data_IF_652679832350
#
_entry.id   IF_652679832350
#
_cell.length_a   1.000
_cell.length_b   1.000
_cell.length_c   1.000
_cell.angle_alpha   90.00
_cell.angle_beta   90.00
_cell.angle_gamma   90.00
#
_symmetry.space_group_name_H-M   'P 1'
#
loop_
_entity.id
_entity.type
_entity.pdbx_description
1 polymer ?
#
# COMPACT_ATOMS: atom_id res chain seq x y z
N UNK A 1 -5.84 21.77 -38.13
CA UNK A 1 -7.19 22.58 -38.31
C UNK A 1 -8.08 21.24 -38.94
N UNK A 2 -9.74 21.50 -38.49
CA UNK A 2 -10.54 20.88 -39.33
C UNK A 2 -11.58 19.61 -38.11
N UNK A 3 -11.97 20.23 -37.84
CA UNK A 3 -13.10 19.95 -37.26
C UNK A 3 -13.61 18.61 -36.28
N UNK A 4 -14.55 18.92 -35.42
CA UNK A 4 -15.16 17.71 -34.67
C UNK A 4 -16.58 17.74 -34.45
N UNK A 5 -17.93 17.02 -34.86
CA UNK A 5 -19.02 17.47 -35.50
C UNK A 5 -19.38 16.94 -33.94
N UNK A 6 -20.40 17.35 -33.23
CA UNK A 6 -21.39 16.72 -32.44
C UNK A 6 -22.70 17.22 -33.06
N UNK A 7 -23.36 15.72 -32.48
CA UNK A 7 -24.82 15.93 -33.01
C UNK A 7 -25.55 15.52 -31.82
N UNK A 8 -26.59 16.36 -31.35
CA UNK A 8 -27.27 16.20 -30.15
C UNK A 8 -28.34 15.97 -30.44
N UNK A 9 -28.95 14.85 -29.85
CA UNK A 9 -30.29 14.08 -29.77
C UNK A 9 -31.21 14.52 -28.76
N UNK A 10 -32.13 15.08 -29.01
CA UNK A 10 -33.38 15.81 -27.68
C UNK A 10 -33.99 14.93 -27.01
N UNK A 11 -34.20 14.87 -25.84
CA UNK A 11 -34.88 14.55 -24.63
C UNK A 11 -36.49 14.16 -25.15
N UNK A 12 -36.94 12.86 -25.11
CA UNK A 12 -38.33 12.49 -24.89
C UNK A 12 -38.80 11.59 -23.90
N UNK A 13 -39.59 12.23 -22.67
CA UNK A 13 -40.12 11.26 -21.17
C UNK A 13 -40.58 10.00 -22.10
N UNK A 14 -40.29 9.11 -21.18
CA UNK A 14 -41.10 7.72 -20.32
C UNK A 14 -40.41 6.76 -19.60
N UNK A 15 -41.24 6.17 -18.85
CA UNK A 15 -40.33 5.20 -17.48
C UNK A 15 -40.32 3.96 -17.99
N UNK A 16 -39.88 2.42 -18.24
CA UNK A 16 -39.51 1.64 -18.28
C UNK A 16 -38.27 0.93 -17.95
N UNK A 17 -38.49 0.15 -17.01
CA UNK A 17 -36.92 -0.83 -16.68
C UNK A 17 -37.41 -2.44 -17.62
N UNK A 18 -36.92 -3.15 -18.75
CA UNK A 18 -36.00 -4.07 -17.67
C UNK A 18 -34.82 -4.27 -18.81
N UNK A 19 -34.22 -5.29 -18.34
CA UNK A 19 -33.23 -6.61 -19.10
C UNK A 19 -31.89 -6.24 -19.30
N UNK A 20 -31.42 -7.34 -19.24
CA UNK A 20 -29.69 -7.54 -19.06
C UNK A 20 -29.51 -7.32 -20.79
N UNK A 21 -28.49 -7.00 -21.12
CA UNK A 21 -27.43 -6.88 -22.59
C UNK A 21 -26.82 -8.05 -22.50
N UNK A 22 -27.68 -9.33 -23.34
CA UNK A 22 -26.91 -10.68 -23.59
C UNK A 22 -26.13 -10.27 -24.76
N UNK A 23 -25.12 -9.46 -25.06
CA UNK A 23 -24.69 -9.80 -26.29
C UNK A 23 -24.24 -11.02 -27.36
N UNK A 24 -25.37 -11.80 -27.86
CA UNK A 24 -25.05 -12.55 -29.05
C UNK A 24 -24.37 -11.72 -30.01
N UNK A 25 -22.60 -12.37 -29.75
CA UNK A 25 -21.97 -12.15 -31.31
C UNK A 25 -22.71 -13.34 -32.48
N UNK A 26 -22.84 -12.53 -33.81
CA UNK A 26 -23.32 -12.80 -34.64
C UNK A 26 -21.69 -12.76 -35.84
N UNK A 27 -21.36 -13.81 -36.05
CA UNK A 27 -20.30 -13.97 -36.46
C UNK A 27 -20.40 -13.14 -38.33
N UNK A 28 -19.31 -11.98 -38.47
CA UNK A 28 -18.83 -11.76 -39.76
C UNK A 28 -17.15 -11.69 -39.42
N UNK A 29 -16.34 -11.94 -40.55
CA UNK A 29 -15.07 -11.46 -40.88
C UNK A 29 -13.82 -11.33 -39.91
N UNK A 30 -13.07 -12.53 -40.01
CA UNK A 30 -11.95 -13.34 -39.06
C UNK A 30 -10.45 -12.55 -39.20
N UNK A 31 -10.32 -10.92 -40.04
CA UNK A 31 -9.61 -10.21 -39.95
C UNK A 31 -9.53 -9.01 -39.63
N UNK A 32 -10.95 -8.28 -38.74
CA UNK A 32 -10.17 -7.16 -38.23
C UNK A 32 -10.98 -7.24 -36.71
N UNK A 33 -10.60 -8.07 -36.02
CA UNK A 33 -10.85 -8.35 -34.96
C UNK A 33 -9.55 -8.65 -33.79
N UNK A 34 -8.77 -9.12 -34.62
CA UNK A 34 -6.95 -8.98 -34.15
C UNK A 34 -6.91 -7.23 -33.66
N UNK A 35 -7.10 -6.18 -34.20
CA UNK A 35 -6.51 -5.10 -34.32
C UNK A 35 -7.43 -4.55 -32.88
N UNK A 36 -8.71 -5.02 -33.45
CA UNK A 36 -9.15 -3.71 -31.91
C UNK A 36 -9.07 -4.26 -30.65
N UNK A 37 -8.99 -5.83 -30.51
CA UNK A 37 -8.64 -6.28 -29.31
C UNK A 37 -6.94 -6.11 -29.23
N UNK A 38 -6.47 -5.75 -29.80
CA UNK A 38 -4.93 -5.20 -29.65
C UNK A 38 -4.90 -3.66 -29.06
N UNK A 39 -6.02 -2.73 -29.73
CA UNK A 39 -6.38 -1.30 -28.99
C UNK A 39 -7.17 -1.54 -27.60
N UNK A 40 -8.26 -2.23 -27.51
CA UNK A 40 -8.43 -2.21 -26.13
C UNK A 40 -7.64 -2.74 -25.42
N UNK A 41 -6.69 -4.09 -25.44
CA UNK A 41 -5.81 -4.66 -24.77
C UNK A 41 -5.00 -3.30 -24.30
N UNK A 42 -4.34 -2.49 -25.20
CA UNK A 42 -3.27 -1.04 -25.28
C UNK A 42 -4.02 -0.11 -24.38
N UNK A 43 -5.40 -0.03 -24.68
CA UNK A 43 -6.10 1.11 -23.23
C UNK A 43 -6.36 0.58 -22.08
N UNK A 44 -6.50 -0.82 -21.60
CA UNK A 44 -6.77 -1.39 -20.57
C UNK A 44 -5.38 -1.88 -20.17
N UNK A 45 -3.76 -1.81 -20.89
CA UNK A 45 -2.63 -1.82 -20.06
C UNK A 45 -1.80 -0.41 -19.92
N UNK A 46 -2.84 0.45 -19.85
CA UNK A 46 -2.22 1.87 -18.69
C UNK A 46 -3.78 2.23 -17.44
N UNK A 47 -4.22 0.69 -17.26
CA UNK A 47 -4.56 1.13 -15.49
C UNK A 47 -2.94 1.44 -14.63
N UNK A 48 -2.74 2.55 -14.22
CA UNK A 48 -1.54 2.96 -13.20
C UNK A 48 -2.49 2.19 -11.91
N UNK A 49 -1.54 1.10 -11.76
CA UNK A 49 -2.60 0.11 -10.45
C UNK A 49 -2.59 0.53 -9.60
N UNK A 50 -3.33 0.59 -8.61
CA UNK A 50 -3.56 1.09 -7.36
C UNK A 50 -2.56 0.77 -6.57
N UNK A 51 -1.68 1.71 -6.20
CA UNK A 51 -0.59 1.58 -5.10
C UNK A 51 -0.74 0.65 -3.79
N UNK A 52 -2.36 0.80 -3.03
CA UNK A 52 -2.39 -0.32 -1.93
C UNK A 52 -2.40 -1.79 -2.79
N UNK A 53 -2.75 -1.95 -3.80
CA UNK A 53 -2.73 -3.12 -4.34
C UNK A 53 -1.59 -3.53 -4.74
N UNK A 54 -0.14 -2.64 -4.80
CA UNK A 54 1.39 -2.98 -4.67
C UNK A 54 1.93 -3.04 -3.88
N UNK A 55 0.65 -2.35 -2.59
CA UNK A 55 1.45 -2.34 -1.06
C UNK A 55 0.59 -4.08 -0.52
N UNK A 56 -0.44 -4.59 -0.97
CA UNK A 56 -0.99 -5.51 -0.55
C UNK A 56 0.08 -6.84 -1.42
N UNK A 57 0.14 -7.16 -2.75
CA UNK A 57 1.23 -7.76 -2.85
C UNK A 57 2.51 -8.07 -2.11
N UNK A 58 3.15 -6.86 -2.00
CA UNK A 58 4.71 -6.89 -1.49
C UNK A 58 4.31 -7.06 0.06
N UNK A 59 3.14 -7.16 1.11
CA UNK A 59 3.15 -7.68 1.97
C UNK A 59 2.80 -9.35 1.94
N UNK A 60 1.98 -9.53 1.29
CA UNK A 60 1.66 -10.70 1.04
C UNK A 60 3.08 -12.17 0.56
N UNK A 61 3.78 -11.79 -0.31
CA UNK A 61 5.22 -12.09 -0.93
C UNK A 61 6.06 -12.15 0.31
N UNK A 62 6.21 -11.26 1.36
CA UNK A 62 6.73 -11.20 2.44
C UNK A 62 6.39 -11.85 3.77
N UNK A 63 4.75 -11.94 3.72
CA UNK A 63 3.95 -12.87 4.54
C UNK A 63 4.40 -14.44 4.15
N UNK A 64 4.09 -14.93 2.72
CA UNK A 64 4.15 -16.65 2.79
C UNK A 64 5.79 -16.89 3.14
N UNK A 65 6.67 -15.82 3.13
CA UNK A 65 8.09 -16.14 3.49
C UNK A 65 8.01 -16.55 5.49
N UNK A 66 7.20 -15.87 5.84
CA UNK A 66 6.87 -16.28 8.00
C UNK A 66 5.67 -17.01 7.75
N UNK A 67 5.19 -18.25 6.55
CA UNK A 67 4.20 -18.96 6.77
C UNK A 67 2.86 -18.18 7.32
N UNK A 68 2.92 -16.71 6.86
CA UNK A 68 1.56 -16.34 6.98
C UNK A 68 0.51 -15.91 5.98
N UNK A 69 -0.66 -16.65 6.16
CA UNK A 69 -2.16 -16.08 5.19
C UNK A 69 -1.83 -14.86 4.59
N UNK A 70 -2.39 -14.62 3.13
CA UNK A 70 -2.71 -13.81 2.65
C UNK A 70 -3.51 -12.82 3.60
N UNK A 71 -3.11 -11.06 3.58
CA UNK A 71 -4.03 -10.39 3.59
C UNK A 71 -5.51 -9.82 2.88
N UNK A 72 -5.92 -9.70 2.76
CA UNK A 72 -7.11 -8.68 1.65
C UNK A 72 -7.23 -7.35 2.03
N UNK A 73 -7.65 -6.54 0.90
CA UNK A 73 -7.55 -4.87 1.20
C UNK A 73 -9.28 -4.69 1.62
N UNK A 74 -9.03 -3.82 2.62
CA UNK A 74 -10.51 -3.06 3.23
C UNK A 74 -10.34 -1.66 2.75
N UNK A 75 -11.56 -1.47 2.12
CA UNK A 75 -12.12 0.15 1.86
C UNK A 75 -12.35 0.82 2.81
N UNK A 76 -12.52 0.22 4.35
CA UNK A 76 -12.87 1.34 4.98
C UNK A 76 -11.01 1.58 5.96
N UNK A 77 -10.76 0.32 5.84
CA UNK A 77 -9.40 0.64 5.83
C UNK A 77 -8.60 1.85 4.99
N UNK A 78 -8.37 1.86 4.31
CA UNK A 78 -7.78 2.71 3.24
C UNK A 78 -8.50 3.74 3.42
N UNK A 79 -9.77 4.29 3.57
CA UNK A 79 -10.03 5.72 4.03
C UNK A 79 -9.11 6.45 5.45
N UNK A 80 -9.25 5.28 6.26
CA UNK A 80 -8.44 5.45 7.59
C UNK A 80 -7.39 6.21 7.69
N UNK A 81 -6.23 4.74 6.99
CA UNK A 81 -5.27 5.49 6.60
C UNK A 81 -5.22 6.00 5.78
N UNK A 82 -5.61 6.45 4.45
CA UNK A 82 -5.18 7.58 3.68
C UNK A 82 -5.76 9.30 4.53
N UNK A 83 -6.99 9.10 5.22
CA UNK A 83 -6.96 10.31 6.07
C UNK A 83 -6.13 10.44 7.14
N UNK A 84 -5.62 9.35 7.99
CA UNK A 84 -4.42 9.82 8.88
C UNK A 84 -3.24 10.18 8.30
N UNK A 85 -2.55 10.00 7.05
CA UNK A 85 -1.22 10.56 6.28
C UNK A 85 -1.91 11.57 5.64
N UNK A 86 -3.00 12.40 5.62
CA UNK A 86 -3.17 13.64 5.69
C UNK A 86 -3.08 14.07 6.86
N UNK A 87 -3.68 13.65 8.06
CA UNK A 87 -3.01 14.32 9.22
C UNK A 87 -1.20 14.20 9.88
N UNK A 88 -0.76 13.75 9.32
CA UNK A 88 0.83 13.16 9.52
C UNK A 88 1.37 14.82 8.78
N UNK A 89 1.18 15.10 7.35
CA UNK A 89 1.15 15.97 6.29
C UNK A 89 1.06 17.21 7.73
N UNK A 90 -0.41 17.42 7.94
CA UNK A 90 -0.66 18.91 8.54
C UNK A 90 0.34 18.99 9.96
N UNK A 91 0.53 17.64 10.48
CA UNK A 91 0.80 18.09 12.12
C UNK A 91 2.37 18.09 12.11
N UNK A 92 2.82 17.40 11.17
CA UNK A 92 4.85 16.98 11.79
C UNK A 92 5.45 17.09 10.47
N UNK A 93 4.94 17.90 8.80
CA UNK A 93 5.87 17.70 8.11
C UNK A 93 7.23 18.40 7.99
N UNK A 94 7.08 19.16 8.97
CA UNK A 94 8.13 19.88 9.13
C UNK A 94 9.47 19.05 10.58
N UNK A 95 8.82 18.42 11.29
CA UNK A 95 9.60 17.70 12.27
C UNK A 95 10.28 16.17 11.60
N UNK A 96 9.83 15.68 10.84
CA UNK A 96 9.72 14.36 10.03
C UNK A 96 9.27 13.25 11.34
N UNK A 97 8.77 13.89 12.37
CA UNK A 97 7.99 13.21 13.40
C UNK A 97 6.76 12.36 12.89
N UNK A 98 7.07 10.91 12.84
CA UNK A 98 5.72 9.63 12.74
C UNK A 98 5.54 9.63 14.17
N UNK A 99 4.00 10.17 14.79
CA UNK A 99 3.16 9.77 15.60
C UNK A 99 2.09 8.63 15.41
N UNK A 100 2.29 7.66 16.06
CA UNK A 100 0.69 6.87 15.96
C UNK A 100 -0.31 7.08 16.16
N UNK A 101 -1.56 7.29 15.85
CA UNK A 101 -2.78 7.39 15.99
C UNK A 101 -2.73 7.49 17.45
N UNK A 102 -4.04 7.52 18.54
CA UNK A 102 -4.49 7.03 19.34
C UNK A 102 -5.13 5.79 19.23
N UNK A 103 -4.85 4.46 20.26
CA UNK A 103 -5.22 3.57 20.25
C UNK A 103 -6.71 3.19 20.13
N UNK A 104 -7.41 4.33 20.72
CA UNK A 104 -8.69 4.52 21.19
C UNK A 104 -10.12 5.32 20.35
N UNK A 105 -8.62 5.25 18.64
CA UNK A 105 -9.74 5.99 17.52
C UNK A 105 -9.95 4.76 16.67
N UNK A 106 -8.69 3.89 16.66
CA UNK A 106 -8.57 2.51 16.09
C UNK A 106 -9.18 1.52 16.55
N UNK A 107 -10.00 1.20 17.41
CA UNK A 107 -9.61 -0.10 18.50
C UNK A 107 -10.11 -1.73 17.65
N UNK A 108 -9.15 -2.16 18.09
CA UNK A 108 -8.21 -3.96 17.55
C UNK A 108 -8.03 -3.35 15.66
N UNK A 109 -7.36 -2.17 15.78
CA UNK A 109 -6.75 -1.95 14.11
C UNK A 109 -4.99 -1.93 14.66
N UNK A 110 -4.21 -2.74 13.62
CA UNK A 110 -2.81 -2.26 14.25
C UNK A 110 -2.17 -1.26 13.39
N UNK A 111 -0.66 -0.02 13.43
CA UNK A 111 -0.71 1.19 12.74
C UNK A 111 0.98 0.66 12.05
N UNK A 112 0.93 0.71 11.21
CA UNK A 112 2.54 1.07 10.61
C UNK A 112 2.76 2.35 10.19
N UNK A 113 3.88 2.70 9.73
CA UNK A 113 4.12 4.17 9.85
C UNK A 113 5.32 4.65 8.96
N UNK A 114 6.02 5.18 7.80
CA UNK A 114 6.70 5.38 6.99
C UNK A 114 6.86 6.73 6.43
N UNK A 115 7.86 7.56 6.51
CA UNK A 115 8.22 9.07 5.85
C UNK A 115 9.55 8.90 5.01
N UNK A 116 9.54 9.58 3.93
CA UNK A 116 10.58 9.49 3.01
C UNK A 116 10.38 10.93 2.73
N UNK A 117 11.67 11.63 2.22
CA UNK A 117 11.68 13.21 1.86
C UNK A 117 12.47 12.96 0.75
N UNK A 118 12.36 14.07 -0.37
CA UNK A 118 13.66 14.47 -1.34
C UNK A 118 13.21 15.55 -1.71
N UNK A 119 14.33 16.39 -2.58
CA UNK A 119 14.66 17.38 -2.83
C UNK A 119 13.97 17.51 -4.17
N UNK A 120 14.20 16.31 -5.11
CA UNK A 120 13.80 16.38 -6.21
C UNK A 120 12.88 16.38 -6.69
N UNK A 121 12.42 17.63 -7.91
CA UNK A 121 11.03 17.86 -8.14
C UNK A 121 10.51 17.19 -8.68
N UNK A 122 9.15 17.05 -8.47
CA UNK A 122 8.34 16.55 -9.52
C UNK A 122 8.01 14.75 -9.17
N UNK A 123 8.66 13.94 -7.96
CA UNK A 123 8.70 12.89 -7.43
C UNK A 123 8.41 13.04 -6.42
N UNK A 124 7.79 11.55 -5.55
CA UNK A 124 7.47 11.43 -4.36
C UNK A 124 8.24 11.34 -3.21
N UNK A 125 8.42 11.11 -2.00
CA UNK A 125 9.50 11.50 -1.03
C UNK A 125 9.97 9.80 -0.84
N UNK A 126 8.93 9.25 -1.13
CA UNK A 126 9.35 7.64 -1.07
C UNK A 126 8.22 6.87 -2.12
N UNK A 127 8.77 5.88 -2.44
CA UNK A 127 7.90 4.77 -2.93
C UNK A 127 7.35 3.79 -1.86
N UNK A 128 5.99 3.01 -2.01
CA UNK A 128 5.66 2.20 -1.49
C UNK A 128 6.52 1.20 -1.02
N UNK A 129 7.40 0.54 -2.39
CA UNK A 129 8.55 -0.17 -1.52
C UNK A 129 9.32 0.07 -0.89
N UNK A 130 9.76 1.40 -1.00
CA UNK A 130 10.99 2.19 0.36
C UNK A 130 10.31 1.79 1.69
N UNK A 131 9.16 2.47 1.80
CA UNK A 131 8.32 2.51 2.87
C UNK A 131 7.86 0.69 3.28
N UNK A 132 7.31 -0.34 2.99
CA UNK A 132 7.22 -1.58 3.30
C UNK A 132 8.40 -2.69 3.54
N UNK A 133 9.84 -2.49 2.44
CA UNK A 133 10.86 -2.63 2.95
C UNK A 133 12.01 -1.92 3.97
N UNK A 134 11.37 -0.66 4.44
CA UNK A 134 11.53 -0.26 5.58
C UNK A 134 11.05 -1.21 6.58
N UNK A 135 10.03 -1.30 7.03
CA UNK A 135 9.37 -2.03 8.13
C UNK A 135 10.16 -3.36 8.35
N UNK A 136 9.69 -3.90 6.59
CA UNK A 136 10.71 -5.72 7.08
C UNK A 136 12.35 -5.62 7.02
N UNK A 137 12.76 -4.35 7.02
CA UNK A 137 14.46 -4.93 6.97
C UNK A 137 14.84 -4.83 8.24
N UNK A 138 13.46 -4.31 9.73
CA UNK A 138 13.66 -4.83 10.83
C UNK A 138 13.90 -5.90 11.53
N UNK A 139 13.34 -7.14 10.90
CA UNK A 139 13.61 -8.38 10.73
C UNK A 139 15.08 -8.94 10.89
N UNK A 140 15.76 -8.21 10.41
CA UNK A 140 17.24 -8.23 10.41
C UNK A 140 18.04 -8.35 12.12
N UNK A 141 17.15 -7.74 12.51
CA UNK A 141 17.10 -7.31 14.34
C UNK A 141 15.97 -8.44 15.21
N UNK A 142 15.61 -8.54 14.50
CA UNK A 142 14.29 -9.51 15.18
C UNK A 142 15.01 -11.10 15.55
N UNK A 143 14.58 -11.59 16.91
CA UNK A 143 15.17 -12.82 17.62
C UNK A 143 13.93 -13.68 17.54
N UNK A 144 13.95 -14.62 16.97
CA UNK A 144 13.14 -15.81 16.68
C UNK A 144 13.45 -16.71 17.98
N UNK A 145 14.52 -16.43 18.56
CA UNK A 145 14.56 -17.39 19.48
C UNK A 145 14.05 -16.83 21.37
N UNK A 146 13.51 -15.93 20.92
CA UNK A 146 13.14 -14.87 21.82
C UNK A 146 11.62 -13.81 21.56
N UNK A 147 10.92 -14.81 21.73
CA UNK A 147 9.16 -13.74 21.74
C UNK A 147 9.19 -13.42 22.31
N UNK A 148 8.78 -11.46 21.55
CA UNK A 148 8.35 -10.68 22.48
C UNK A 148 8.59 -9.45 21.53
N UNK A 149 7.53 -8.16 22.33
CA UNK A 149 7.33 -7.31 21.77
C UNK A 149 9.26 -6.23 21.78
N UNK A 150 9.04 -5.93 20.64
CA UNK A 150 10.37 -4.69 20.85
C UNK A 150 9.72 -3.47 19.95
N UNK A 151 9.83 -2.57 20.63
CA UNK A 151 9.00 -1.42 20.24
C UNK A 151 9.40 -1.05 18.47
N UNK A 152 10.87 -0.83 18.48
CA UNK A 152 11.53 -0.63 17.18
C UNK A 152 11.45 -1.38 16.17
N UNK A 153 10.75 -2.71 16.46
CA UNK A 153 10.69 -3.68 15.57
C UNK A 153 9.04 -3.89 15.36
N UNK A 154 8.30 -3.50 15.90
CA UNK A 154 7.21 -3.37 15.68
C UNK A 154 6.26 -3.89 14.12
N UNK A 155 6.70 -2.78 13.40
CA UNK A 155 6.26 -2.93 11.94
C UNK A 155 6.67 -4.24 11.20
N UNK A 156 7.93 -4.88 11.49
CA UNK A 156 7.62 -6.01 10.91
C UNK A 156 7.49 -7.15 11.55
N UNK A 157 7.23 -6.96 13.38
CA UNK A 157 6.29 -8.19 13.36
C UNK A 157 4.77 -7.98 14.06
N UNK A 158 3.83 -6.94 12.88
CA UNK A 158 2.72 -6.68 12.62
C UNK A 158 2.66 -6.98 11.34
N UNK A 159 3.23 -6.65 9.94
CA UNK A 159 3.34 -6.81 8.83
C UNK A 159 3.23 -8.40 8.52
N UNK A 160 3.98 -9.13 9.38
CA UNK A 160 4.01 -10.93 9.72
C UNK A 160 2.93 -11.27 10.76
N UNK A 161 2.06 -10.60 10.89
CA UNK A 161 1.55 -11.25 12.09
C UNK A 161 0.42 -12.11 11.29
N UNK A 162 0.44 -13.60 12.03
CA UNK A 162 -0.47 -14.75 11.11
C UNK A 162 -2.13 -14.59 11.48
N UNK A 163 -2.25 -13.78 12.49
CA UNK A 163 -4.14 -13.66 12.81
C UNK A 163 -4.71 -11.95 12.27
N UNK A 164 -3.63 -11.19 11.65
CA UNK A 164 -4.25 -10.25 10.96
C UNK A 164 -4.69 -10.41 9.60
N UNK A 165 -5.81 -10.30 8.90
CA UNK A 165 -6.57 -11.14 7.40
C UNK A 165 -6.88 -9.72 6.66
N UNK A 166 -6.69 -8.31 7.29
CA UNK A 166 -7.22 -7.24 6.82
C UNK A 166 -6.37 -5.87 6.44
N UNK A 167 -6.01 -5.69 5.63
CA UNK A 167 -5.19 -4.48 5.43
C UNK A 167 -5.83 -3.39 4.78
N UNK A 168 -5.61 -2.08 5.52
CA UNK A 168 -6.13 -0.89 4.57
C UNK A 168 -4.15 0.26 4.76
N UNK A 169 -4.37 0.60 3.29
CA UNK A 169 -3.02 1.47 2.78
C UNK A 169 -3.51 2.85 2.72
N UNK A 170 -2.52 3.81 2.88
CA UNK A 170 -2.60 5.17 2.40
C UNK A 170 -1.44 5.82 2.32
N UNK A 171 -1.82 6.98 1.40
CA UNK A 171 -0.55 7.54 1.39
C UNK A 171 -0.92 9.25 1.18
N UNK A 172 -0.24 10.08 1.68
CA UNK A 172 -0.16 11.54 1.21
C UNK A 172 1.50 12.15 1.26
N UNK A 173 1.48 12.89 0.20
CA UNK A 173 2.11 13.81 0.09
C UNK A 173 2.20 15.30 0.72
N UNK A 174 3.24 15.69 0.74
CA UNK A 174 2.91 17.43 1.01
C UNK A 174 4.52 17.49 0.87
N UNK A 175 4.95 19.43 0.58
CA UNK A 175 6.34 20.29 0.48
C UNK A 175 6.64 21.36 1.65
N UNK A 176 7.50 20.98 2.10
CA UNK A 176 7.49 22.62 2.68
C UNK A 176 9.23 22.84 2.33
N UNK A 177 9.47 24.32 2.85
CA UNK A 177 10.65 25.17 2.50
C UNK A 177 11.69 25.09 3.70
N UNK A 178 12.82 24.47 3.42
CA UNK A 178 13.55 25.06 4.82
C UNK A 178 14.55 26.48 4.63
N UNK A 179 15.36 26.43 6.25
CA UNK A 179 15.87 27.55 6.11
C UNK A 179 16.57 28.41 5.28
N UNK A 180 17.31 26.91 4.65
CA UNK A 180 18.17 26.75 3.40
C UNK A 180 18.00 27.57 1.76
N UNK A 181 16.69 27.55 1.87
CA UNK A 181 15.39 27.52 0.57
C UNK A 181 15.53 26.47 -0.19
N UNK A 182 15.60 25.34 0.55
CA UNK A 182 15.18 23.78 -0.35
C UNK A 182 13.69 23.75 -0.05
N UNK A 183 13.39 23.36 -1.01
CA UNK A 183 11.83 22.95 -0.67
C UNK A 183 11.54 21.14 -1.17
N UNK A 184 11.91 20.91 0.08
CA UNK A 184 11.05 19.40 0.39
C UNK A 184 10.27 18.63 -0.06
N UNK A 185 9.68 17.37 -1.16
CA UNK A 185 8.48 17.12 -0.98
C UNK A 185 8.86 15.61 0.08
N UNK A 186 7.78 15.60 0.97
CA UNK A 186 7.76 14.43 2.05
C UNK A 186 6.68 13.23 1.81
N UNK A 187 6.59 12.29 1.95
CA UNK A 187 5.50 11.37 1.38
C UNK A 187 5.26 10.62 2.75
N UNK A 188 4.40 10.42 3.02
CA UNK A 188 3.64 9.38 4.48
C UNK A 188 2.83 8.84 4.08
N UNK A 189 3.65 7.10 4.74
CA UNK A 189 2.70 6.05 4.37
C UNK A 189 2.18 5.73 5.83
N UNK A 190 0.95 5.08 6.07
CA UNK A 190 0.06 4.51 6.70
C UNK A 190 -0.49 3.36 6.58
N UNK A 191 -0.27 2.58 6.64
CA UNK A 191 -0.70 0.91 6.83
C UNK A 191 -1.84 0.56 8.22
N UNK A 192 -3.10 -0.10 8.15
CA UNK A 192 -3.54 -0.20 9.19
C UNK A 192 -4.12 -1.79 9.33
N UNK A 193 -3.97 -3.00 10.22
CA UNK A 193 -4.03 -4.10 9.65
C UNK A 193 -5.41 -4.82 11.27
N UNK A 194 -6.29 -5.44 10.48
CA UNK A 194 -7.25 -6.34 11.15
C UNK A 194 -6.74 -7.26 11.14
N UNK A 195 -7.39 -8.35 11.84
CA UNK A 195 -7.23 -7.70 13.64
C UNK A 195 -5.84 -7.37 13.65
N UNK A 196 -5.66 -6.26 14.98
CA UNK A 196 -4.62 -6.05 15.11
C UNK A 196 -3.56 -7.07 15.72
N UNK A 197 -2.06 -6.95 15.37
CA UNK A 197 -0.96 -7.79 15.83
C UNK A 197 -0.64 -7.09 16.82
N UNK A 198 1.05 -7.56 17.42
CA UNK A 198 1.31 -6.98 18.26
C UNK A 198 1.07 -7.19 19.88
N UNK A 199 0.09 -7.93 20.11
CA UNK A 199 -0.79 -8.56 21.47
C UNK A 199 0.42 -8.30 22.27
N UNK A 200 0.35 -8.02 23.55
CA UNK A 200 1.50 -8.00 24.65
C UNK A 200 1.88 -8.84 25.33
N UNK A 201 2.54 -10.33 24.70
CA UNK A 201 2.31 -11.78 24.93
C UNK A 201 2.90 -12.40 24.70
N UNK A 202 4.40 -12.98 25.46
CA UNK A 202 5.39 -14.17 24.69
C UNK A 202 4.34 -15.05 23.93
N UNK A 203 3.42 -15.89 24.24
CA UNK A 203 2.67 -16.46 23.36
C UNK A 203 2.13 -16.34 22.70
N UNK A 204 1.52 -15.24 22.63
CA UNK A 204 0.77 -14.49 21.26
C UNK A 204 2.27 -14.25 20.16
N UNK A 205 3.12 -13.82 20.43
CA UNK A 205 4.28 -13.99 19.72
C UNK A 205 4.83 -14.86 18.66
N UNK A 206 4.96 -15.52 19.79
CA UNK A 206 5.47 -17.56 19.34
C UNK A 206 4.66 -18.13 18.41
N UNK A 207 2.80 -17.91 18.47
CA UNK A 207 2.13 -18.22 17.09
C UNK A 207 2.17 -17.24 16.32
N UNK A 208 2.35 -16.43 16.40
CA UNK A 208 1.47 -15.26 15.04
C UNK A 208 3.21 -14.58 14.32
N UNK A 209 4.47 -14.82 14.94
CA UNK A 209 5.99 -14.05 14.67
C UNK A 209 6.62 -15.31 14.28
N UNK A 210 6.58 -16.20 13.27
CA UNK A 210 7.44 -17.31 11.96
C UNK A 210 8.75 -17.14 11.92
N UNK A 211 9.22 -17.31 12.25
CA UNK A 211 10.33 -17.35 10.82
C UNK A 211 10.26 -17.82 9.69
N UNK A 212 9.75 -18.93 9.51
CA UNK A 212 9.71 -19.83 8.28
C UNK A 212 10.92 -19.98 7.14
N UNK A 213 10.49 -19.81 6.27
CA UNK A 213 11.68 -20.05 5.55
C UNK A 213 12.94 -18.44 5.09
N UNK A 214 12.92 -17.54 6.43
CA UNK A 214 13.53 -16.55 5.83
C UNK A 214 14.87 -16.55 6.35
N UNK A 215 15.24 -16.08 5.16
CA UNK A 215 17.33 -16.37 5.30
C UNK A 215 18.49 -15.39 5.58
N UNK A 216 18.25 -15.38 7.11
CA UNK A 216 19.19 -13.94 7.65
C UNK A 216 19.85 -13.68 7.09
N UNK A 217 21.37 -14.54 6.94
CA UNK A 217 22.44 -14.48 6.01
C UNK A 217 22.93 -13.98 4.70
N UNK A 218 21.56 -14.22 3.90
CA UNK A 218 21.34 -13.76 2.39
C UNK A 218 20.75 -12.20 2.82
N UNK A 219 19.69 -12.38 3.04
CA UNK A 219 19.09 -11.02 3.12
C UNK A 219 19.48 -9.58 3.65
N UNK A 220 20.11 -9.97 4.84
CA UNK A 220 20.52 -8.95 5.94
C UNK A 220 22.45 -8.53 5.63
N UNK A 221 22.50 -9.56 4.82
CA UNK A 221 23.83 -9.02 4.36
C UNK A 221 23.44 -7.85 2.91
N UNK A 222 22.66 -8.27 2.07
CA UNK A 222 22.10 -7.29 1.08
C UNK A 222 21.80 -5.94 1.71
N UNK A 223 20.90 -6.23 2.73
CA UNK A 223 20.48 -4.67 3.80
C UNK A 223 22.20 -4.06 3.88
N UNK A 224 22.78 -4.35 4.55
CA UNK A 224 24.03 -4.09 4.88
C UNK A 224 24.65 -2.91 4.02
N UNK A 225 24.59 -3.96 2.88
CA UNK A 225 25.17 -3.09 1.47
C UNK A 225 24.67 -1.86 0.74
N UNK A 226 23.35 -2.16 0.79
CA UNK A 226 22.68 -0.73 0.86
C UNK A 226 22.77 0.49 1.50
N UNK A 227 23.00 -0.03 2.44
CA UNK A 227 22.97 1.30 4.02
C UNK A 227 24.53 1.56 3.88
N UNK A 228 25.68 1.43 3.05
CA UNK A 228 26.63 2.63 2.68
C UNK A 228 26.63 3.90 1.85
N UNK A 229 27.19 4.54 3.06
CA UNK A 229 26.79 5.86 2.43
C UNK A 229 27.52 6.08 0.83
#
# INVERSE_FOLDING_TARGET
>A
MTFCNLALAQVTHRKAVPSRVICRLNSVDKRMEVLKVAVLMSVCYFASGDYRQDALRQHNELRSIHNARPLKLNAKLNRDASQYAQELVNKYLRSHSLKHSPGSSRPGVGESLSVGCTTARGVEGQTVQQAIKSWYDEVCQYNFKHYGFVRKLGHFSQLVWKDTTELGFGKKSGTYTDSKRRTWTCTYYVARYKAAGNVMSRRQFRENVDQGSFNRSWYCKAVKGDRRP
#
